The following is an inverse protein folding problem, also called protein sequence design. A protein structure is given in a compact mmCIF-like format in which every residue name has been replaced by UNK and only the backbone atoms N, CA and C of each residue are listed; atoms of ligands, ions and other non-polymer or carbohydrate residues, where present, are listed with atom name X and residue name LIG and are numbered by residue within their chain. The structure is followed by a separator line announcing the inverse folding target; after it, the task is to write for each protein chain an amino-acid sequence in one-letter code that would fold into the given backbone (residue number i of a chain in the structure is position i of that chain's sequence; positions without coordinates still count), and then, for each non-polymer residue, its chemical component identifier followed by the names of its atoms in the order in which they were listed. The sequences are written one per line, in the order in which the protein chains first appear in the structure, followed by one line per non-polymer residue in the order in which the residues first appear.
data_IF_433543962904
#
_entry.id   IF_433543962904
#
_cell.length_a   1.000
_cell.length_b   1.000
_cell.length_c   1.000
_cell.angle_alpha   90.00
_cell.angle_beta   90.00
_cell.angle_gamma   90.00
#
_symmetry.space_group_name_H-M   'P 1'
#
loop_
_entity.id
_entity.type
_entity.pdbx_description
1 polymer ?
#
# COMPACT_ATOMS: atom_id res chain seq x y z
N UNK A 1 -23.78 2.36 -4.18
CA UNK A 1 -23.88 3.75 -3.36
C UNK A 1 -22.08 4.08 -3.47
N UNK A 2 -22.08 5.20 -3.58
CA UNK A 2 -20.74 5.66 -3.85
C UNK A 2 -20.35 5.71 -2.66
N UNK A 3 -19.23 5.61 -1.91
CA UNK A 3 -18.13 6.01 -0.31
C UNK A 3 -17.33 6.90 -0.45
N UNK A 4 -18.47 8.33 -0.23
CA UNK A 4 -17.31 9.69 -0.37
C UNK A 4 -16.02 9.70 0.42
N UNK A 5 -16.17 8.92 1.50
CA UNK A 5 -14.90 8.71 2.61
C UNK A 5 -13.83 8.20 1.96
N UNK A 6 -13.86 7.36 0.36
CA UNK A 6 -12.23 7.31 -0.01
C UNK A 6 -12.34 7.92 -0.98
N UNK A 7 -10.95 8.00 -0.96
CA UNK A 7 -10.56 8.90 -2.48
C UNK A 7 -9.32 7.78 -2.66
N UNK A 8 -9.35 8.16 -4.38
CA UNK A 8 -8.14 7.19 -4.43
C UNK A 8 -7.08 7.95 -5.04
N UNK A 9 -5.56 7.48 -4.97
CA UNK A 9 -4.77 8.58 -4.79
C UNK A 9 -3.47 8.01 -5.26
N UNK A 10 -2.74 8.53 -6.43
CA UNK A 10 -1.39 8.43 -6.99
C UNK A 10 -0.54 8.67 -5.99
N UNK A 11 0.57 8.04 -4.97
CA UNK A 11 1.81 8.53 -4.70
C UNK A 11 2.70 7.81 -5.93
N UNK A 12 4.10 8.84 -5.33
CA UNK A 12 5.16 8.63 -6.31
C UNK A 12 6.47 8.13 -4.94
N UNK A 13 7.18 6.74 -5.45
CA UNK A 13 8.34 6.65 -4.61
C UNK A 13 9.22 6.51 -6.03
N UNK A 14 10.24 7.31 -5.69
CA UNK A 14 11.47 7.47 -6.40
C UNK A 14 11.46 7.29 -7.67
N UNK A 15 10.22 7.78 -8.65
CA UNK A 15 9.07 7.74 -10.14
C UNK A 15 7.99 6.50 -10.01
N UNK A 16 8.15 5.51 -9.05
CA UNK A 16 7.11 4.76 -9.25
C UNK A 16 6.14 4.90 -8.84
N UNK A 17 5.08 4.63 -9.51
CA UNK A 17 3.74 4.75 -8.89
C UNK A 17 2.85 3.75 -7.65
N UNK A 18 2.57 4.50 -6.69
CA UNK A 18 1.99 3.39 -5.68
C UNK A 18 0.62 4.00 -5.45
N UNK A 19 -0.33 2.63 -5.99
CA UNK A 19 -1.73 3.13 -5.79
C UNK A 19 -2.19 3.24 -4.41
N UNK A 20 -2.99 4.23 -3.99
CA UNK A 20 -3.33 4.31 -2.67
C UNK A 20 -4.86 4.28 -3.05
N UNK A 21 -5.60 4.76 -1.17
CA UNK A 21 -6.49 5.16 -1.24
C UNK A 21 -6.84 5.70 0.31
N UNK A 22 -7.62 6.69 0.07
CA UNK A 22 -7.36 7.72 1.39
C UNK A 22 -8.65 7.50 2.04
N UNK A 23 -8.85 6.98 3.33
CA UNK A 23 -10.11 6.73 4.20
C UNK A 23 -10.10 7.95 4.88
N UNK A 24 -10.72 8.67 4.65
CA UNK A 24 -11.30 10.31 5.50
C UNK A 24 -11.82 9.85 7.16
N UNK A 25 -12.80 8.96 7.27
CA UNK A 25 -13.30 8.63 8.59
C UNK A 25 -12.60 7.96 9.23
N UNK A 26 -11.70 7.23 8.67
CA UNK A 26 -10.34 6.98 9.71
C UNK A 26 -9.11 7.57 9.89
N UNK A 27 -9.06 8.47 8.52
CA UNK A 27 -7.72 9.21 8.51
C UNK A 27 -6.50 8.54 8.29
N UNK A 28 -6.90 7.19 7.54
CA UNK A 28 -6.02 6.03 7.15
C UNK A 28 -5.85 6.38 5.65
N UNK A 29 -4.42 5.67 5.29
CA UNK A 29 -4.34 5.32 3.62
C UNK A 29 -4.16 3.82 3.65
N UNK A 30 -4.54 3.38 2.61
CA UNK A 30 -4.24 1.75 1.88
C UNK A 30 -3.55 1.49 1.02
N UNK A 31 -2.28 0.97 0.56
CA UNK A 31 -1.76 1.08 -0.78
C UNK A 31 -1.91 -0.15 -1.13
N UNK A 32 -1.08 -0.29 -2.54
CA UNK A 32 -1.93 -1.65 -3.16
C UNK A 32 -0.52 -2.31 -2.68
N UNK A 33 -0.15 -3.33 -2.29
CA UNK A 33 0.89 -4.28 -1.87
C UNK A 33 1.50 -4.85 -3.16
N UNK A 34 0.93 -4.86 -4.39
CA UNK A 34 1.94 -5.29 -5.49
C UNK A 34 3.12 -3.98 -5.90
N UNK A 35 2.31 -2.65 -5.63
CA UNK A 35 3.12 -1.79 -6.03
C UNK A 35 4.19 -1.75 -4.90
N UNK A 36 3.46 -1.92 -4.04
CA UNK A 36 5.28 -1.61 -2.47
C UNK A 36 6.12 -2.32 -3.00
N UNK A 37 5.57 -3.94 -3.24
CA UNK A 37 6.61 -4.88 -3.72
C UNK A 37 7.13 -4.55 -5.06
N UNK A 38 6.87 -4.02 -5.64
CA UNK A 38 7.34 -3.32 -6.85
C UNK A 38 8.44 -2.14 -6.73
N UNK A 39 7.73 -1.32 -5.87
CA UNK A 39 8.52 -0.53 -5.36
C UNK A 39 10.22 -1.01 -4.72
N UNK A 40 9.68 -1.89 -3.69
CA UNK A 40 11.32 -2.17 -2.96
C UNK A 40 12.01 -3.28 -3.56
N UNK A 41 11.39 -4.13 -4.17
CA UNK A 41 12.39 -5.32 -5.61
C UNK A 41 12.50 -4.32 -6.68
N UNK A 42 13.59 -5.07 -7.64
CA UNK A 42 13.58 -4.85 -8.93
C UNK A 42 12.67 -5.97 -9.30
N UNK A 43 11.73 -6.53 -8.86
CA UNK A 43 11.46 -7.83 -9.65
C UNK A 43 10.51 -7.47 -10.69
N UNK A 44 10.42 -8.25 -11.98
CA UNK A 44 9.62 -8.30 -13.26
C UNK A 44 8.46 -8.37 -13.06
N UNK A 45 8.31 -9.49 -12.14
CA UNK A 45 6.25 -10.00 -11.48
C UNK A 45 6.05 -9.67 -10.16
N UNK A 46 5.80 -8.73 -10.05
CA UNK A 46 5.73 -8.83 -8.55
C UNK A 46 4.40 -9.19 -7.93
N UNK A 47 3.43 -9.54 -8.93
CA UNK A 47 2.10 -10.20 -8.23
C UNK A 47 2.39 -11.00 -8.30
N UNK A 48 3.44 -12.37 -8.72
CA UNK A 48 4.17 -13.51 -8.53
C UNK A 48 4.90 -13.35 -6.95
N UNK A 49 5.66 -12.77 -6.76
CA UNK A 49 5.93 -12.38 -5.83
C UNK A 49 5.59 -12.22 -4.22
N UNK A 50 4.85 -11.36 -4.64
CA UNK A 50 3.43 -11.05 -3.88
C UNK A 50 2.08 -12.52 -3.10
N UNK A 51 1.88 -12.96 -4.54
CA UNK A 51 0.80 -14.55 -3.97
C UNK A 51 2.57 -15.73 -3.40
N UNK A 52 3.59 -15.87 -3.64
CA UNK A 52 4.57 -16.49 -2.99
C UNK A 52 4.80 -16.36 -1.36
N UNK A 53 5.00 -15.10 -1.25
CA UNK A 53 5.04 -14.46 0.37
C UNK A 53 3.76 -14.74 0.29
N UNK A 54 2.79 -14.01 0.15
CA UNK A 54 1.81 -14.54 0.83
C UNK A 54 1.17 -15.86 1.46
N UNK A 55 1.89 -16.44 0.03
CA UNK A 55 1.83 -18.36 1.10
C UNK A 55 2.19 -18.29 2.60
N UNK A 56 3.47 -18.17 2.06
CA UNK A 56 4.60 -18.29 3.22
C UNK A 56 4.23 -17.88 4.38
N UNK A 57 3.95 -16.48 4.44
CA UNK A 57 3.01 -15.74 5.51
C UNK A 57 2.29 -16.55 6.34
N UNK A 58 0.94 -16.92 5.67
CA UNK A 58 -0.18 -17.57 5.48
C UNK A 58 0.44 -18.72 6.76
N UNK A 59 1.16 -19.34 5.72
CA UNK A 59 1.80 -20.84 5.93
C UNK A 59 2.67 -20.67 7.46
N UNK A 60 3.07 -19.93 8.28
CA UNK A 60 3.74 -19.24 9.33
C UNK A 60 3.01 -18.85 10.10
N UNK A 61 1.54 -18.47 10.05
CA UNK A 61 0.69 -18.06 11.10
C UNK A 61 0.78 -16.59 10.77
N UNK A 62 1.49 -15.77 10.14
CA UNK A 62 1.38 -14.20 10.25
C UNK A 62 0.19 -13.54 10.14
N UNK A 63 -0.12 -12.74 11.32
CA UNK A 63 -1.28 -11.95 11.73
C UNK A 63 -1.60 -11.05 10.33
N UNK A 64 -0.40 -10.63 9.21
CA UNK A 64 0.06 -9.75 8.56
C UNK A 64 -1.40 -10.27 7.54
N UNK A 65 -1.82 -11.44 6.63
CA UNK A 65 -2.64 -11.89 6.21
C UNK A 65 -3.88 -11.43 6.39
N UNK A 66 -4.55 -11.66 7.84
CA UNK A 66 -5.88 -10.98 8.11
C UNK A 66 -5.58 -9.56 7.77
N UNK A 67 -5.00 -8.93 7.96
CA UNK A 67 -5.35 -7.47 7.65
C UNK A 67 -5.21 -7.30 6.18
N UNK A 68 -5.56 -7.97 5.43
CA UNK A 68 -4.95 -7.12 4.31
C UNK A 68 -6.89 -6.98 4.07
N UNK A 69 -6.90 -5.63 2.99
CA UNK A 69 -8.03 -5.19 2.84
C UNK A 69 -8.32 -5.17 0.94
N UNK A 70 -9.21 -5.92 0.27
CA UNK A 70 -9.20 -6.06 -0.73
C UNK A 70 -9.80 -4.58 -1.52
N UNK A 71 -9.27 -3.86 -2.25
CA UNK A 71 -10.06 -2.65 -3.28
C UNK A 71 -9.98 -2.54 -4.09
N UNK A 72 -10.54 -2.21 -4.82
CA UNK A 72 -10.57 -1.81 -6.49
C UNK A 72 -9.63 -0.98 -6.76
N UNK A 73 -8.98 -0.93 -7.43
CA UNK A 73 -8.06 0.41 -7.85
C UNK A 73 -7.49 -0.28 -9.61
N UNK A 74 -7.59 0.87 -10.05
CA UNK A 74 -7.33 1.36 -11.46
C UNK A 74 -6.19 0.31 -11.73
N UNK A 75 -6.16 -0.34 -12.56
CA UNK A 75 -4.99 -1.17 -13.33
C UNK A 75 -4.63 -0.29 -14.86
N UNK A 76 -3.54 -1.32 -15.15
CA UNK A 76 -3.14 -0.90 -16.85
C UNK A 76 -3.82 -0.71 -17.73
N UNK A 77 -4.98 -1.84 -17.58
CA UNK A 77 -5.83 -1.62 -18.61
C UNK A 77 -6.63 -0.13 -18.06
N UNK A 78 -6.91 0.41 -17.78
CA UNK A 78 -8.19 1.09 -17.01
C UNK A 78 -8.98 1.03 -16.41
N UNK A 79 -9.06 -0.30 -16.12
CA UNK A 79 -10.53 -1.43 -15.60
C UNK A 79 -10.04 -1.27 -13.74
N UNK A 80 -11.56 -1.27 -13.39
CA UNK A 80 -11.04 -1.21 -11.94
C UNK A 80 -11.01 -3.11 -11.30
N UNK A 81 -9.84 -3.61 -10.69
CA UNK A 81 -9.78 -4.95 -10.06
C UNK A 81 -9.52 -4.80 -8.86
N UNK A 82 -10.07 -5.73 -8.27
CA UNK A 82 -9.69 -5.76 -6.94
C UNK A 82 -7.97 -6.06 -6.29
N UNK A 83 -7.68 -5.38 -5.67
CA UNK A 83 -6.35 -5.05 -5.22
C UNK A 83 -5.65 -5.29 -3.66
N UNK A 84 -4.87 -6.57 -3.87
CA UNK A 84 -4.61 -6.70 -2.21
C UNK A 84 -3.90 -5.53 -1.25
N UNK A 85 -4.58 -4.89 -0.79
CA UNK A 85 -4.17 -3.70 0.53
C UNK A 85 -3.43 -3.92 1.70
N UNK A 86 -3.20 -3.05 2.15
CA UNK A 86 -2.84 -2.82 3.88
C UNK A 86 -2.51 -1.18 4.15
N UNK A 87 -3.04 -1.18 4.95
CA UNK A 87 -2.65 0.21 5.66
C UNK A 87 -1.18 0.18 6.28
N UNK A 88 -1.27 1.74 6.95
CA UNK A 88 0.35 2.12 7.13
C UNK A 88 0.96 1.27 7.56
N UNK A 89 0.55 0.60 8.83
CA UNK A 89 1.36 -0.41 9.79
C UNK A 89 1.30 -1.79 9.12
N UNK A 90 0.26 -2.07 8.31
CA UNK A 90 0.40 -3.38 7.64
C UNK A 90 1.56 -3.13 6.78
N UNK A 91 2.08 -2.24 5.94
CA UNK A 91 2.62 -2.05 5.02
C UNK A 91 4.14 -2.00 5.87
N UNK A 92 4.26 -1.38 6.99
CA UNK A 92 5.42 -1.26 7.63
C UNK A 92 6.17 -3.09 8.10
N UNK A 93 4.96 -3.59 8.43
CA UNK A 93 5.13 -4.85 8.14
C UNK A 93 5.45 -5.84 7.78
N UNK A 94 4.89 -5.66 6.22
CA UNK A 94 5.36 -5.96 5.02
C UNK A 94 6.87 -6.09 4.70
N UNK A 95 7.36 -4.36 5.17
CA UNK A 95 8.55 -4.27 4.66
C UNK A 95 9.75 -4.95 5.27
N UNK A 96 9.33 -5.81 6.88
CA UNK A 96 10.04 -6.46 7.46
C UNK A 96 10.05 -7.65 6.44
N UNK A 97 9.07 -7.93 5.73
CA UNK A 97 9.48 -9.74 4.89
C UNK A 97 10.02 -9.49 3.92
N UNK A 98 10.26 -8.21 3.45
CA UNK A 98 10.49 -8.44 1.26
C UNK A 98 12.28 -7.35 2.10
N UNK A 99 13.38 -8.47 2.16
CA UNK A 99 14.34 -7.87 1.78
C UNK A 99 14.59 -7.04 0.81
N UNK A 100 15.36 -5.62 1.06
CA UNK A 100 15.63 -4.83 0.57
C UNK A 100 16.37 -3.43 0.57
N UNK A 101 17.08 -2.59 -0.10
CA UNK A 101 18.29 -1.83 0.12
C UNK A 101 17.43 -0.23 0.32
N UNK A 102 16.14 -0.31 0.13
CA UNK A 102 15.25 0.58 -0.02
C UNK A 102 14.33 0.61 1.26
N UNK A 103 14.14 -0.35 1.38
CA UNK A 103 13.53 -0.45 3.04
C UNK A 103 13.39 0.84 3.81
N UNK A 104 14.48 1.38 4.50
CA UNK A 104 14.86 2.85 5.35
C UNK A 104 14.23 3.74 4.60
N UNK A 105 14.74 4.16 2.76
CA UNK A 105 14.21 5.01 2.46
C UNK A 105 12.53 5.38 2.32
N UNK A 106 12.32 4.13 1.89
CA UNK A 106 10.70 3.51 1.94
C UNK A 106 10.11 3.80 3.08
N UNK A 107 10.50 3.87 4.40
CA UNK A 107 9.63 4.04 5.38
C UNK A 107 9.69 5.24 5.77
N UNK A 108 10.76 6.44 5.26
CA UNK A 108 10.67 7.84 5.35
C UNK A 108 9.44 8.43 4.97
N UNK A 109 9.22 7.75 3.40
CA UNK A 109 8.61 8.09 2.20
C UNK A 109 7.17 8.34 3.43
N UNK A 110 6.51 6.71 3.69
CA UNK A 110 5.53 6.68 3.86
C UNK A 110 5.11 7.40 5.14
N UNK A 111 6.55 7.48 6.32
CA UNK A 111 5.82 8.45 7.18
C UNK A 111 5.41 9.95 7.16
N UNK A 112 5.92 10.06 6.08
CA UNK A 112 5.85 11.65 5.30
C UNK A 112 4.57 11.94 4.73
N UNK A 113 3.95 11.06 4.17
CA UNK A 113 2.77 10.82 3.49
C UNK A 113 1.72 10.82 4.69
N UNK A 114 1.73 10.10 5.65
CA UNK A 114 0.61 10.46 6.62
C UNK A 114 0.71 11.56 7.27
N UNK A 115 1.51 11.92 7.64
CA UNK A 115 1.98 13.70 8.35
C UNK A 115 1.30 14.45 7.26
N UNK A 116 1.80 14.40 5.57
CA UNK A 116 1.13 15.40 4.81
C UNK A 116 0.01 15.49 4.83
N UNK A 117 -0.62 14.44 4.58
CA UNK A 117 -2.43 14.13 4.97
C UNK A 117 -3.00 15.02 5.64
N UNK A 118 -2.47 14.52 7.40
CA UNK A 118 -3.34 15.40 8.04
C UNK A 118 -3.12 16.30 8.24
N UNK A 119 -1.56 16.96 8.26
CA UNK A 119 -1.73 18.36 8.32
C UNK A 119 -2.57 19.36 6.92
N UNK A 120 -2.53 18.70 6.31
CA UNK A 120 -3.27 19.26 4.88
C UNK A 120 -4.88 18.92 5.30
N UNK A 121 -5.46 18.01 6.30
CA UNK A 121 -7.28 18.09 6.15
C UNK A 121 -7.14 18.95 7.52
N UNK A 122 -5.99 19.77 8.66
CA UNK A 122 -6.84 20.11 9.77
C UNK A 122 -6.44 21.26 9.20
N UNK A 123 -5.20 21.91 8.40
CA UNK A 123 -5.68 23.19 7.53
C UNK A 123 -6.63 23.74 6.56
N UNK A 124 -7.75 22.74 6.44
CA UNK A 124 -9.04 23.02 6.16
C UNK A 124 -10.05 23.72 6.87
N UNK A 125 -9.12 23.28 8.46
CA UNK A 125 -10.58 23.54 9.45
C UNK A 125 -10.36 25.40 9.57
#
# INVERSE_FOLDING_TARGET
MKNDKLETISNLFEGGEIRSIWDSEKEEYYFSVVDVISALTDSNIPKRYWSDLKRRLTEEGSELYENIVRLKLKAQDGKLRETDTLDTKGILRLIESVPSPKAEPFKLWLASLGKERIDEVQKIK
#
